data_IF_723668082467
#
_entry.id   IF_723668082467
#
_cell.length_a   1.000
_cell.length_b   1.000
_cell.length_c   1.000
_cell.angle_alpha   90.00
_cell.angle_beta   90.00
_cell.angle_gamma   90.00
#
_symmetry.space_group_name_H-M   'P 1'
#
loop_
_entity.id
_entity.type
_entity.pdbx_description
1 polymer ?
#
# COMPACT_ATOMS: atom_id res chain seq x y z
N UNK A 1 4.18 63.85 -24.30
CA UNK A 1 3.36 63.79 -23.68
C UNK A 1 3.16 62.79 -21.85
N UNK A 2 3.64 63.97 -21.40
CA UNK A 2 2.45 64.69 -20.47
C UNK A 2 1.88 64.15 -18.93
N UNK A 3 2.51 63.93 -18.23
CA UNK A 3 1.82 63.56 -16.81
C UNK A 3 0.51 64.25 -16.43
N UNK A 4 -0.30 63.26 -15.55
CA UNK A 4 -0.93 64.07 -14.44
C UNK A 4 -1.29 62.99 -13.05
N UNK A 5 -0.42 62.56 -11.99
CA UNK A 5 -1.02 63.51 -10.94
C UNK A 5 -1.68 63.08 -9.80
N UNK A 6 -1.78 62.06 -8.99
CA UNK A 6 -1.53 62.27 -7.24
C UNK A 6 -3.15 62.34 -6.91
N UNK A 7 -3.32 61.68 -5.94
CA UNK A 7 -3.41 62.22 -4.33
C UNK A 7 -3.75 60.52 -3.62
N UNK A 8 -2.70 59.96 -3.11
CA UNK A 8 -2.27 60.45 -1.39
C UNK A 8 -3.05 60.46 -0.52
N UNK A 9 -4.09 60.10 0.55
CA UNK A 9 -4.19 59.72 1.74
C UNK A 9 -3.52 58.39 3.03
N UNK A 10 -2.72 59.17 3.32
CA UNK A 10 -1.78 58.79 4.40
C UNK A 10 -2.34 58.77 5.81
N UNK A 11 -2.16 57.86 6.49
CA UNK A 11 -2.13 57.95 7.84
C UNK A 11 -1.21 56.61 8.35
N UNK A 12 0.10 57.48 8.42
CA UNK A 12 1.37 56.86 8.96
C UNK A 12 0.97 56.55 10.22
N UNK A 13 1.49 55.70 11.13
CA UNK A 13 1.96 54.89 12.52
C UNK A 13 2.87 54.55 12.56
N UNK A 14 4.01 55.14 12.32
CA UNK A 14 5.96 54.79 12.75
C UNK A 14 5.57 54.55 14.22
N UNK A 15 5.95 53.26 15.03
CA UNK A 15 6.64 53.04 15.99
C UNK A 15 6.32 51.92 16.64
N UNK A 16 6.58 50.68 16.68
CA UNK A 16 7.91 50.18 18.06
C UNK A 16 8.98 49.31 17.57
N UNK A 17 9.80 48.93 17.69
CA UNK A 17 11.09 48.10 17.93
C UNK A 17 10.57 47.31 19.11
N UNK A 18 11.10 46.06 19.28
CA UNK A 18 11.50 45.07 19.99
C UNK A 18 9.77 44.85 20.55
N UNK A 19 9.49 43.44 20.41
CA UNK A 19 9.24 42.32 20.87
C UNK A 19 9.78 41.14 19.93
N UNK A 20 10.99 40.22 21.03
CA UNK A 20 11.31 39.34 20.80
C UNK A 20 10.65 38.03 19.88
N UNK A 21 11.44 37.15 19.16
CA UNK A 21 11.69 35.55 18.85
C UNK A 21 9.99 34.84 19.78
N UNK A 22 9.47 35.28 19.58
CA UNK A 22 8.58 34.15 19.90
C UNK A 22 8.62 33.00 19.55
N UNK A 23 9.84 32.04 19.43
CA UNK A 23 9.57 30.82 19.11
C UNK A 23 8.12 30.21 19.62
N UNK A 24 7.13 30.14 18.73
CA UNK A 24 5.92 29.25 18.71
C UNK A 24 6.59 28.19 19.09
N UNK A 25 6.51 26.77 19.73
CA UNK A 25 6.63 25.44 19.66
C UNK A 25 6.13 25.13 18.75
N UNK A 26 6.62 24.49 17.39
CA UNK A 26 6.10 23.34 17.17
C UNK A 26 5.20 22.51 17.67
N UNK A 27 3.71 22.25 17.54
CA UNK A 27 2.89 21.22 18.76
C UNK A 27 4.09 19.97 18.61
N UNK A 28 5.09 19.53 19.73
CA UNK A 28 5.88 18.86 20.13
C UNK A 28 4.74 17.47 20.11
N UNK A 29 4.80 16.61 18.65
CA UNK A 29 3.99 15.67 19.00
C UNK A 29 4.67 14.21 19.93
N UNK A 30 4.63 14.47 21.26
CA UNK A 30 4.60 13.17 22.05
C UNK A 30 4.50 12.14 21.43
N UNK A 31 5.70 11.75 20.22
CA UNK A 31 5.25 10.08 19.69
C UNK A 31 5.75 9.12 21.09
N UNK A 32 4.64 8.58 21.63
CA UNK A 32 4.79 7.95 22.62
C UNK A 32 5.92 6.71 21.91
N UNK A 33 7.65 7.13 21.99
CA UNK A 33 8.68 6.26 21.71
C UNK A 33 8.65 5.12 22.56
N UNK A 34 8.02 4.12 22.36
CA UNK A 34 7.78 3.40 23.47
C UNK A 34 8.68 2.35 23.01
N UNK A 35 9.44 2.09 23.82
CA UNK A 35 10.71 1.07 23.58
C UNK A 35 10.14 -0.49 23.21
N UNK A 36 10.52 -1.45 21.96
CA UNK A 36 9.68 -1.89 22.00
C UNK A 36 10.79 -3.18 21.69
N UNK A 37 11.86 -3.37 21.90
CA UNK A 37 13.30 -4.36 22.11
C UNK A 37 14.72 -3.79 22.65
N UNK A 38 15.62 -4.11 23.14
CA UNK A 38 16.69 -4.21 23.46
C UNK A 38 17.70 -4.89 22.62
N UNK A 39 18.93 -4.64 21.61
CA UNK A 39 19.60 -5.07 21.07
C UNK A 39 21.07 -4.81 21.03
N UNK A 40 21.84 -5.54 22.21
CA UNK A 40 22.98 -5.48 22.53
C UNK A 40 22.96 -3.85 23.19
N UNK A 41 22.30 -3.63 24.58
CA UNK A 41 21.97 -2.34 25.13
C UNK A 41 21.55 -0.84 24.52
N UNK A 42 21.34 -1.49 23.18
CA UNK A 42 20.39 -0.61 22.37
C UNK A 42 19.40 -0.34 22.09
N UNK A 43 18.33 0.22 22.95
CA UNK A 43 16.95 0.16 22.73
C UNK A 43 16.30 0.52 20.96
N UNK A 44 15.77 -0.20 20.81
CA UNK A 44 15.00 -0.02 19.64
C UNK A 44 13.46 0.72 19.82
N UNK A 45 13.11 1.87 19.21
CA UNK A 45 11.54 2.38 20.04
C UNK A 45 10.86 2.05 18.59
N UNK A 46 9.47 1.69 19.18
CA UNK A 46 8.43 1.71 17.80
C UNK A 46 8.49 3.31 17.01
N UNK A 47 8.33 2.66 15.74
CA UNK A 47 8.19 3.78 14.81
C UNK A 47 6.41 4.19 14.86
N UNK A 48 5.85 5.18 14.91
CA UNK A 48 4.50 5.07 15.01
C UNK A 48 4.39 5.04 13.51
N UNK A 49 5.00 5.25 12.54
CA UNK A 49 4.85 4.90 10.98
C UNK A 49 4.17 3.84 10.40
N UNK A 50 5.35 3.26 11.22
CA UNK A 50 5.06 1.75 11.06
C UNK A 50 3.71 0.82 11.39
N UNK A 51 3.69 1.34 13.12
CA UNK A 51 2.54 0.98 13.12
C UNK A 51 1.21 1.22 12.73
N UNK A 52 1.09 2.94 12.12
CA UNK A 52 0.22 3.26 10.99
C UNK A 52 -0.14 2.28 9.88
N UNK A 53 1.41 1.92 9.16
CA UNK A 53 1.12 1.63 8.21
C UNK A 53 0.73 -0.04 7.95
N UNK A 54 1.12 -0.86 9.32
CA UNK A 54 0.50 -1.74 10.11
C UNK A 54 -1.16 -1.78 9.85
N UNK A 55 -1.58 -0.56 10.78
CA UNK A 55 -3.00 -0.68 10.88
C UNK A 55 -3.93 -0.36 9.64
N UNK A 56 -3.26 0.41 8.49
CA UNK A 56 -3.69 0.45 7.56
C UNK A 56 -3.81 -0.41 6.49
N UNK A 57 -2.93 -1.32 6.19
CA UNK A 57 -3.12 -2.58 5.59
C UNK A 57 -4.10 -3.65 6.00
N UNK A 58 -4.07 -3.64 7.64
CA UNK A 58 -5.03 -4.43 8.19
C UNK A 58 -6.61 -4.22 7.43
N UNK A 59 -6.99 -2.68 8.42
CA UNK A 59 -7.91 -2.12 7.54
C UNK A 59 -8.38 -2.29 6.27
N UNK A 60 -7.35 -2.24 5.16
CA UNK A 60 -7.57 -2.45 3.88
C UNK A 60 -7.87 -3.67 3.34
N UNK A 61 -7.21 -4.94 3.95
CA UNK A 61 -7.23 -5.95 3.87
C UNK A 61 -9.23 -6.51 4.22
N UNK A 62 -9.18 -6.13 5.33
CA UNK A 62 -10.61 -6.11 6.12
C UNK A 62 -11.71 -5.71 5.29
N UNK A 63 -11.39 -4.58 4.75
CA UNK A 63 -12.66 -4.17 3.49
C UNK A 63 -12.86 -4.61 2.29
N UNK A 64 -11.49 -5.54 2.04
CA UNK A 64 -11.78 -6.32 0.60
C UNK A 64 -12.31 -7.38 1.25
N UNK A 65 -12.33 -8.39 2.20
CA UNK A 65 -12.49 -9.14 2.90
C UNK A 65 -14.24 -8.88 2.90
N UNK A 66 -14.75 -7.81 3.67
CA UNK A 66 -16.17 -7.98 3.85
C UNK A 66 -16.54 -7.28 2.37
N UNK A 67 -16.36 -6.80 1.31
CA UNK A 67 -16.71 -6.71 0.05
C UNK A 67 -17.06 -8.22 -0.41
N UNK A 68 -16.03 -8.88 -0.08
CA UNK A 68 -16.14 -9.64 -0.96
C UNK A 68 -17.23 -10.88 -0.66
N UNK A 69 -17.69 -10.80 0.83
CA UNK A 69 -18.49 -11.84 1.50
C UNK A 69 -19.83 -11.22 1.96
N UNK A 70 -19.61 -10.16 0.91
CA UNK A 70 -21.30 -9.12 0.66
C UNK A 70 -21.73 -9.43 -0.51
N UNK A 71 -20.79 -9.36 -1.33
CA UNK A 71 -20.99 -9.90 -2.71
C UNK A 71 -21.23 -11.01 -3.46
N UNK A 72 -20.99 -12.16 -2.51
CA UNK A 72 -21.65 -13.97 -2.44
C UNK A 72 -20.29 -14.80 -2.93
N UNK A 73 -18.88 -13.76 -2.73
CA UNK A 73 -17.75 -14.82 -3.29
C UNK A 73 -17.76 -15.78 -1.44
N UNK A 74 -17.60 -17.12 -2.37
CA UNK A 74 -17.26 -18.09 -1.19
C UNK A 74 -15.52 -18.82 -1.50
N UNK A 75 -15.05 -19.25 -0.23
CA UNK A 75 -14.07 -20.19 -0.55
C UNK A 75 -14.68 -21.17 0.56
N UNK A 76 -14.13 -22.31 -0.50
CA UNK A 76 -15.13 -23.77 0.15
C UNK A 76 -13.32 -24.45 1.11
N UNK A 77 -13.82 -25.44 2.05
CA UNK A 77 -12.53 -26.27 2.85
C UNK A 77 -11.82 -26.74 1.92
N UNK A 78 -12.27 -27.52 0.64
CA UNK A 78 -11.73 -28.36 0.16
C UNK A 78 -10.75 -27.55 -0.96
N UNK A 79 -11.01 -26.31 -1.09
CA UNK A 79 -10.08 -25.07 -2.20
C UNK A 79 -8.91 -24.59 -1.20
N UNK A 80 -9.11 -24.61 0.19
CA UNK A 80 -8.12 -24.17 1.12
C UNK A 80 -6.96 -25.27 1.70
N UNK A 81 -7.76 -26.56 1.70
CA UNK A 81 -7.14 -27.80 1.97
C UNK A 81 -6.32 -27.95 0.13
N UNK A 82 -6.71 -28.22 -0.47
CA UNK A 82 -5.96 -28.27 -1.75
C UNK A 82 -4.59 -26.77 -1.71
N UNK A 83 -4.71 -25.94 -1.74
CA UNK A 83 -3.78 -24.92 -1.59
C UNK A 83 -2.88 -25.34 -0.33
N UNK A 84 -2.93 -25.76 1.05
CA UNK A 84 -2.16 -26.28 1.85
C UNK A 84 -1.22 -27.09 1.36
N UNK A 85 -2.45 -28.39 0.96
CA UNK A 85 -1.39 -29.59 0.07
C UNK A 85 -0.39 -29.31 -1.04
N UNK A 86 -0.58 -28.01 -1.92
CA UNK A 86 0.38 -27.41 -2.81
C UNK A 86 1.24 -27.05 -1.86
N UNK A 87 1.22 -25.77 -0.86
CA UNK A 87 2.49 -25.62 -0.32
C UNK A 87 2.97 -26.75 0.45
N UNK A 88 2.41 -27.21 1.53
CA UNK A 88 3.30 -28.54 1.82
C UNK A 88 4.25 -29.13 0.92
N UNK A 89 4.18 -29.57 -0.57
CA UNK A 89 4.87 -29.86 -1.72
C UNK A 89 5.82 -29.01 -2.29
N UNK A 90 5.43 -27.54 -1.93
CA UNK A 90 6.70 -26.90 -2.15
C UNK A 90 8.11 -26.64 -1.01
N UNK A 91 7.37 -26.79 0.34
CA UNK A 91 8.24 -26.95 1.56
C UNK A 91 8.52 -28.43 1.89
N UNK A 92 8.62 -29.26 0.62
CA UNK A 92 9.07 -30.37 0.67
C UNK A 92 8.14 -32.02 1.06
N UNK A 93 7.33 -31.47 2.33
CA UNK A 93 5.99 -32.38 2.77
C UNK A 93 5.53 -31.33 3.98
N UNK A 94 4.39 -31.90 4.12
CA UNK A 94 3.36 -31.83 5.55
C UNK A 94 4.49 -31.45 6.77
N UNK A 95 4.98 -32.10 7.36
CA UNK A 95 5.28 -31.96 8.52
C UNK A 95 6.90 -30.81 8.54
N UNK A 96 7.08 -30.73 7.12
CA UNK A 96 8.03 -29.50 6.88
C UNK A 96 7.24 -28.37 6.95
N UNK A 97 6.15 -28.06 6.49
CA UNK A 97 5.45 -27.27 6.53
C UNK A 97 5.17 -26.44 8.17
N UNK A 98 4.85 -27.71 8.52
CA UNK A 98 4.13 -27.40 10.15
C UNK A 98 5.70 -26.91 11.14
N UNK A 99 6.80 -27.85 10.76
CA UNK A 99 7.63 -27.12 11.48
C UNK A 99 8.62 -25.77 11.21
N UNK A 100 7.89 -25.40 10.10
CA UNK A 100 8.40 -23.99 9.57
C UNK A 100 7.05 -22.99 10.00
N UNK A 101 6.29 -23.14 10.59
CA UNK A 101 4.71 -22.64 11.17
C UNK A 101 4.68 -22.77 12.18
N UNK A 102 5.89 -23.85 13.14
CA UNK A 102 5.84 -23.51 14.59
C UNK A 102 7.29 -22.84 14.71
N UNK A 103 8.11 -22.89 14.03
CA UNK A 103 9.34 -22.14 14.28
C UNK A 103 9.25 -20.53 14.05
N UNK A 104 7.76 -19.91 13.57
CA UNK A 104 7.05 -18.54 13.21
C UNK A 104 6.20 -18.04 14.07
N UNK A 105 5.88 -19.26 15.11
CA UNK A 105 5.10 -18.94 16.22
C UNK A 105 3.37 -19.09 15.71
N UNK A 106 2.96 -19.40 14.55
CA UNK A 106 2.35 -19.62 13.62
C UNK A 106 1.76 -21.06 13.63
N UNK A 107 0.72 -21.11 14.29
CA UNK A 107 -0.21 -22.31 13.45
C UNK A 107 -1.07 -22.88 12.20
N UNK A 108 -1.40 -24.37 12.15
CA UNK A 108 -2.04 -24.58 11.06
C UNK A 108 -3.24 -23.85 11.10
N UNK A 109 -3.80 -23.48 12.00
CA UNK A 109 -5.16 -22.60 12.07
C UNK A 109 -5.23 -21.38 11.31
N UNK A 110 -3.98 -20.73 11.70
CA UNK A 110 -3.67 -19.31 11.73
C UNK A 110 -3.60 -19.20 10.26
N UNK A 111 -2.80 -20.02 9.38
CA UNK A 111 -2.77 -20.43 8.26
C UNK A 111 -4.14 -20.63 6.93
N UNK A 112 -4.54 -21.83 7.28
CA UNK A 112 -5.96 -21.47 7.12
C UNK A 112 -6.36 -20.61 7.20
N UNK A 113 -7.03 -19.50 7.94
CA UNK A 113 -7.90 -18.47 7.99
C UNK A 113 -7.32 -17.73 7.34
N UNK A 114 -5.86 -17.54 6.83
CA UNK A 114 -4.97 -16.08 6.33
C UNK A 114 -4.70 -16.84 4.74
N UNK A 115 -4.85 -18.07 4.26
CA UNK A 115 -5.55 -18.79 2.76
C UNK A 115 -6.53 -18.48 2.71
N UNK A 116 -7.38 -18.63 3.24
CA UNK A 116 -9.13 -18.81 3.05
C UNK A 116 -8.88 -17.19 2.66
N UNK A 117 -8.55 -16.09 3.61
CA UNK A 117 -8.97 -14.83 3.50
C UNK A 117 -8.11 -14.12 1.86
N UNK A 118 -6.98 -14.50 1.77
CA UNK A 118 -6.19 -14.58 0.41
C UNK A 118 -6.64 -14.50 -0.76
N UNK A 119 -7.27 -16.31 -0.21
CA UNK A 119 -7.95 -16.96 -1.74
C UNK A 119 -9.80 -16.03 -2.18
N UNK A 120 -10.15 -15.66 -1.12
CA UNK A 120 -11.48 -14.85 -1.06
C UNK A 120 -11.28 -13.51 -1.96
N UNK A 121 -10.13 -12.79 -1.30
CA UNK A 121 -9.94 -11.56 -1.95
C UNK A 121 -9.73 -11.85 -3.28
N UNK A 122 -8.72 -12.31 -3.72
CA UNK A 122 -8.33 -13.04 -5.01
C UNK A 122 -9.26 -13.28 -5.57
N UNK A 123 -10.82 -13.89 -5.27
CA UNK A 123 -11.47 -14.24 -6.55
C UNK A 123 -12.37 -13.06 -6.53
N UNK A 124 -12.48 -12.95 -5.36
CA UNK A 124 -13.49 -10.85 -5.52
C UNK A 124 -12.68 -9.94 -6.44
N UNK A 125 -11.18 -10.18 -6.45
CA UNK A 125 -10.36 -8.80 -7.67
C UNK A 125 -10.53 -9.54 -8.37
N UNK A 126 -10.13 -10.87 -8.91
CA UNK A 126 -10.10 -11.65 -10.09
C UNK A 126 -11.61 -11.89 -11.17
N UNK A 127 -12.41 -11.49 -10.26
CA UNK A 127 -13.68 -11.44 -10.98
C UNK A 127 -14.76 -10.21 -11.66
N UNK A 128 -14.69 -8.92 -10.54
CA UNK A 128 -14.62 -7.66 -10.90
C UNK A 128 -13.84 -6.88 -11.57
N UNK A 129 -12.50 -7.25 -11.28
CA UNK A 129 -11.58 -6.23 -12.20
C UNK A 129 -11.22 -7.13 -13.66
N UNK A 130 -11.37 -6.57 -14.67
CA UNK A 130 -11.30 -6.92 -16.01
C UNK A 130 -9.46 -6.73 -16.73
N UNK A 131 -9.62 -7.80 -17.23
CA UNK A 131 -8.26 -8.02 -17.45
C UNK A 131 -7.81 -6.80 -18.23
N UNK A 132 -7.08 -5.56 -17.77
CA UNK A 132 -7.11 -4.11 -18.80
C UNK A 132 -6.53 -4.22 -19.95
N UNK A 133 -6.96 -3.93 -21.03
CA UNK A 133 -6.24 -3.50 -22.21
C UNK A 133 -5.18 -2.91 -22.63
N UNK A 134 -4.09 -3.21 -22.24
CA UNK A 134 -2.63 -2.29 -22.81
C UNK A 134 -2.31 -1.94 -24.41
N UNK A 135 -2.88 -0.64 -24.28
CA UNK A 135 -2.22 0.46 -25.83
C UNK A 135 -0.89 -0.07 -26.20
N UNK A 136 -0.52 -0.53 -27.46
CA UNK A 136 0.19 -0.54 -28.01
C UNK A 136 1.42 0.74 -27.75
N UNK A 137 1.07 1.84 -27.91
CA UNK A 137 1.66 2.83 -27.73
C UNK A 137 1.95 3.21 -26.50
N UNK A 138 1.23 2.72 -25.07
CA UNK A 138 2.07 2.56 -23.55
C UNK A 138 3.71 1.86 -23.54
N UNK A 139 3.09 0.61 -24.44
CA UNK A 139 4.05 -0.37 -24.64
C UNK A 139 5.66 0.37 -25.32
N UNK A 140 5.10 0.98 -26.67
CA UNK A 140 6.42 1.48 -27.16
C UNK A 140 6.63 2.68 -26.41
N UNK A 141 5.76 3.74 -25.90
CA UNK A 141 6.58 4.55 -24.63
C UNK A 141 7.50 3.98 -23.00
N UNK A 142 7.15 2.89 -23.09
CA UNK A 142 7.95 1.83 -21.74
C UNK A 142 9.19 1.17 -22.27
N UNK A 143 9.12 0.88 -24.09
CA UNK A 143 10.38 0.85 -24.18
C UNK A 143 11.35 1.47 -24.54
N UNK A 144 11.03 2.90 -24.84
CA UNK A 144 11.98 3.91 -25.31
C UNK A 144 12.94 4.62 -24.04
N UNK A 145 11.75 4.39 -23.09
CA UNK A 145 12.25 4.69 -21.56
C UNK A 145 13.26 3.72 -21.28
N UNK A 146 13.26 2.67 -21.34
CA UNK A 146 13.96 1.74 -20.94
C UNK A 146 15.57 2.03 -21.58
N UNK A 147 15.23 1.96 -22.93
CA UNK A 147 16.35 2.11 -24.21
C UNK A 147 16.95 3.56 -23.43
N UNK A 148 16.44 4.43 -23.58
CA UNK A 148 17.17 5.75 -22.67
C UNK A 148 17.79 5.73 -21.56
N UNK A 149 17.24 5.03 -20.69
CA UNK A 149 17.68 4.67 -19.44
C UNK A 149 19.14 3.67 -19.35
N UNK A 150 19.42 3.05 -20.57
CA UNK A 150 20.12 1.59 -20.90
C UNK A 150 19.67 0.13 -19.87
N UNK A 151 18.33 -0.02 -19.80
CA UNK A 151 18.34 -1.10 -19.07
C UNK A 151 17.85 -2.23 -19.56
N UNK A 152 17.57 -1.97 -21.20
CA UNK A 152 17.06 -3.31 -21.81
C UNK A 152 18.18 -2.86 -23.13
N UNK A 153 18.60 -3.80 -23.95
CA UNK A 153 19.31 -3.25 -25.34
C UNK A 153 18.18 -4.30 -26.50
N UNK A 154 17.81 -5.48 -25.51
CA UNK A 154 16.84 -5.98 -27.09
C UNK A 154 15.97 -5.53 -27.97
N UNK A 155 15.84 -5.87 -29.14
CA UNK A 155 14.38 -5.44 -29.92
C UNK A 155 13.47 -5.49 -29.02
N UNK A 156 12.67 -4.79 -29.71
CA UNK A 156 11.12 -4.54 -28.98
C UNK A 156 10.76 -5.94 -28.87
N UNK A 157 10.54 -6.04 -30.28
CA UNK A 157 9.66 -7.93 -30.66
C UNK A 157 10.02 -9.04 -29.42
N UNK A 158 11.30 -8.79 -28.97
CA UNK A 158 11.58 -9.69 -28.13
C UNK A 158 11.12 -9.70 -26.58
N UNK A 159 11.05 -8.29 -26.29
CA UNK A 159 10.05 -8.08 -24.84
C UNK A 159 8.63 -7.39 -24.72
N UNK A 160 8.57 -7.43 -25.90
CA UNK A 160 6.98 -7.07 -25.95
C UNK A 160 5.94 -7.07 -25.10
N UNK A 161 6.07 -8.64 -24.84
CA UNK A 161 4.94 -9.63 -23.98
C UNK A 161 5.14 -8.67 -22.66
N UNK A 162 6.82 -8.83 -22.55
CA UNK A 162 7.08 -8.53 -20.91
C UNK A 162 6.71 -7.18 -20.44
N UNK A 163 6.79 -6.05 -21.59
CA UNK A 163 6.63 -5.18 -21.26
C UNK A 163 4.75 -4.84 -21.01
N UNK A 164 4.17 -5.18 -22.25
CA UNK A 164 2.62 -5.41 -21.58
C UNK A 164 2.25 -5.80 -20.74
N UNK A 165 2.90 -7.12 -20.20
CA UNK A 165 2.26 -7.40 -18.82
C UNK A 165 2.93 -6.44 -17.71
N UNK A 166 3.73 -5.79 -17.72
CA UNK A 166 4.29 -5.03 -16.71
C UNK A 166 3.63 -3.73 -16.48
N UNK A 167 2.76 -3.10 -17.44
CA UNK A 167 2.01 -2.28 -17.52
C UNK A 167 0.77 -2.85 -17.85
N UNK A 168 0.24 -4.06 -17.56
CA UNK A 168 -0.76 -4.43 -17.36
C UNK A 168 -0.67 -4.70 -15.61
N UNK A 169 -0.01 -5.00 -14.95
CA UNK A 169 0.52 -5.45 -13.54
C UNK A 169 0.04 -3.86 -13.08
N UNK A 170 1.14 -2.84 -13.63
CA UNK A 170 0.75 -1.21 -13.24
C UNK A 170 -0.92 -1.29 -13.07
N UNK A 171 -1.42 -1.15 -14.33
CA UNK A 171 -2.89 -0.84 -14.33
C UNK A 171 -3.83 -1.42 -13.39
N UNK A 172 -3.42 -2.94 -13.18
CA UNK A 172 -4.04 -3.93 -12.26
C UNK A 172 -3.92 -3.31 -10.82
N UNK A 173 -2.96 -3.02 -10.38
CA UNK A 173 -2.51 -2.02 -9.17
C UNK A 173 -2.89 -0.82 -8.94
N UNK A 174 -3.44 -0.02 -9.85
CA UNK A 174 -3.74 1.47 -10.04
C UNK A 174 -5.62 1.30 -9.67
N UNK A 175 -6.34 -0.01 -10.58
CA UNK A 175 -7.38 0.09 -10.21
C UNK A 175 -7.81 -0.84 -8.75
N UNK A 176 -7.08 -1.68 -8.48
CA UNK A 176 -6.82 -1.90 -7.01
C UNK A 176 -6.80 -0.30 -6.11
N UNK A 177 -6.47 -0.27 -5.93
CA UNK A 177 -5.75 1.52 -5.56
C UNK A 177 -7.09 2.37 -5.50
N UNK A 178 -7.86 2.22 -6.72
CA UNK A 178 -9.29 3.16 -6.65
C UNK A 178 -10.70 2.55 -6.03
N UNK A 179 -10.57 1.69 -6.42
CA UNK A 179 -10.98 0.64 -5.52
C UNK A 179 -11.01 0.20 -3.76
N UNK A 180 -10.09 0.19 -3.48
CA UNK A 180 -9.63 0.05 -2.05
C UNK A 180 -10.16 1.63 -1.34
N UNK A 181 -9.44 2.97 -1.84
CA UNK A 181 -10.22 4.04 -1.87
C UNK A 181 -11.56 3.85 -1.45
N UNK A 182 -12.12 3.83 -2.95
CA UNK A 182 -13.61 3.75 -2.77
C UNK A 182 -14.62 2.98 -1.59
N UNK A 183 -13.68 1.67 -1.34
CA UNK A 183 -14.04 0.55 0.01
C UNK A 183 -14.06 1.21 0.85
N UNK A 184 -13.22 2.18 1.43
CA UNK A 184 -12.65 2.64 2.71
C UNK A 184 -13.07 3.56 3.10
N UNK A 185 -14.17 4.74 1.92
CA UNK A 185 -15.27 5.69 1.99
C UNK A 185 -16.39 5.55 2.60
N UNK A 186 -16.75 4.05 1.90
CA UNK A 186 -17.99 3.49 2.01
C UNK A 186 -18.07 3.13 3.36
N UNK A 187 -16.94 2.82 3.70
CA UNK A 187 -17.38 1.83 5.24
C UNK A 187 -16.66 3.06 6.53
N UNK A 188 -17.43 2.06 7.46
CA UNK A 188 -17.96 2.90 8.91
C UNK A 188 -16.29 2.27 9.83
N UNK A 189 -15.08 3.23 9.50
CA UNK A 189 -13.75 3.00 10.16
C UNK A 189 -13.75 3.58 11.62
N UNK A 190 -13.65 3.09 12.58
CA UNK A 190 -13.27 3.73 13.71
C UNK A 190 -11.94 3.31 14.48
N UNK A 191 -11.25 3.86 14.54
CA UNK A 191 -9.84 3.41 15.46
C UNK A 191 -9.83 3.76 17.02
N UNK A 192 -9.63 2.83 17.63
CA UNK A 192 -9.60 2.93 19.02
C UNK A 192 -8.47 3.14 19.86
N UNK A 193 -6.78 3.15 18.87
CA UNK A 193 -5.56 2.92 19.84
C UNK A 193 -5.46 4.48 20.30
#
# INVERSE_FOLDING_TARGET
MSRKLIIISTLLILSFLFVACSAQPEPTQETNEQVVAIVNGKEIKSDPQIEQHVLDNLIRMEVFRQEAEFKGYIVTEEEVNARIDRMANEFGSQRDLESALEANDMTMEMLRDSIADEMLINKYISQELPQPTVAEEEVRTLYEQYRAMQIIDQPFEDIRERLENEIRQQMLEQEIGVIIERLMDESSIEILI
#
